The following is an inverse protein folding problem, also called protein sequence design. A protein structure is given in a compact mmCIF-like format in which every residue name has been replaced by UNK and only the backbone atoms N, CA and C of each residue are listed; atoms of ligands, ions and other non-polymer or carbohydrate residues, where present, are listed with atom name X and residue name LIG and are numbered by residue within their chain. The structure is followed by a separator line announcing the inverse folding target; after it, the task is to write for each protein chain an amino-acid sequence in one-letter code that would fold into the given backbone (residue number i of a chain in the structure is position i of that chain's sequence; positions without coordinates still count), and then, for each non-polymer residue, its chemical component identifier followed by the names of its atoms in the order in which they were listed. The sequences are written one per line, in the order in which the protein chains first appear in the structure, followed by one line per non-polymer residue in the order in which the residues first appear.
data_IF_469197739998
#
_entry.id   IF_469197739998
#
_cell.length_a   1.000
_cell.length_b   1.000
_cell.length_c   1.000
_cell.angle_alpha   90.00
_cell.angle_beta   90.00
_cell.angle_gamma   90.00
#
_symmetry.space_group_name_H-M   'P 1'
#
loop_
_entity.id
_entity.type
_entity.pdbx_description
1 polymer ?
#
# COMPACT_ATOMS: atom_id res chain seq x y z
N UNK A 1 28.05 -19.98 3.61
CA UNK A 1 27.96 -18.72 4.44
C UNK A 1 27.63 -19.01 5.69
N UNK A 2 28.33 -17.55 6.16
CA UNK A 2 27.97 -18.01 7.97
C UNK A 2 26.89 -17.17 8.38
N UNK A 3 26.61 -16.18 7.46
CA UNK A 3 25.77 -15.38 8.18
C UNK A 3 24.62 -14.63 6.79
N UNK A 4 22.96 -14.81 6.97
CA UNK A 4 21.99 -13.99 6.31
C UNK A 4 21.45 -13.60 6.90
N UNK A 5 21.31 -12.58 6.05
CA UNK A 5 19.80 -11.09 6.61
C UNK A 5 18.67 -11.25 5.61
N UNK A 6 17.87 -11.63 6.35
CA UNK A 6 16.26 -11.31 6.48
C UNK A 6 15.68 -9.88 6.20
N UNK A 7 15.49 -9.12 5.37
CA UNK A 7 15.27 -8.03 4.89
C UNK A 7 13.34 -7.47 4.70
N UNK A 8 12.86 -7.10 5.15
CA UNK A 8 11.56 -6.82 4.74
C UNK A 8 10.52 -6.21 6.03
N UNK A 9 9.19 -5.85 5.42
CA UNK A 9 8.12 -5.14 6.39
C UNK A 9 8.29 -5.60 7.57
N UNK A 10 7.18 -5.21 8.91
CA UNK A 10 7.20 -5.87 10.08
C UNK A 10 5.91 -6.65 9.52
N UNK A 11 5.96 -8.21 10.18
CA UNK A 11 4.54 -9.21 10.34
C UNK A 11 4.67 -10.11 9.08
N UNK A 12 5.95 -9.89 8.33
CA UNK A 12 5.78 -10.94 7.04
C UNK A 12 7.09 -12.15 7.36
N UNK A 13 6.53 -12.53 8.43
CA UNK A 13 7.06 -13.90 9.13
C UNK A 13 8.44 -13.93 9.15
N UNK A 14 9.76 -12.96 9.52
CA UNK A 14 10.59 -13.38 9.63
C UNK A 14 11.40 -14.00 10.47
N UNK A 15 11.19 -14.07 11.99
CA UNK A 15 10.99 -14.71 12.95
C UNK A 15 10.47 -16.14 13.21
N UNK A 16 9.47 -16.59 12.09
CA UNK A 16 8.88 -17.51 12.57
C UNK A 16 9.70 -18.47 11.14
N UNK A 17 10.24 -17.87 10.08
CA UNK A 17 10.95 -18.75 9.21
C UNK A 17 12.19 -19.26 9.59
N UNK A 18 13.02 -17.96 10.54
CA UNK A 18 14.55 -18.52 11.05
C UNK A 18 13.91 -19.41 11.81
N UNK A 19 12.88 -19.92 12.91
CA UNK A 19 12.49 -20.89 13.82
C UNK A 19 12.10 -22.19 12.69
N UNK A 20 11.31 -22.19 12.04
CA UNK A 20 11.24 -22.92 10.64
C UNK A 20 12.73 -23.88 10.08
N UNK A 21 13.19 -23.13 9.84
CA UNK A 21 14.56 -23.53 9.49
C UNK A 21 15.37 -24.36 10.65
N UNK A 22 15.32 -24.09 11.70
CA UNK A 22 15.87 -24.64 12.99
C UNK A 22 15.34 -26.02 13.27
N UNK A 23 14.26 -25.60 13.30
CA UNK A 23 13.41 -26.89 13.50
C UNK A 23 13.44 -27.82 12.31
N UNK A 24 13.39 -27.63 11.12
CA UNK A 24 13.64 -28.75 10.26
C UNK A 24 14.86 -29.34 9.88
N UNK A 25 16.06 -28.18 10.05
CA UNK A 25 17.77 -28.51 10.59
C UNK A 25 17.62 -29.75 11.77
N UNK A 26 16.70 -29.79 12.89
CA UNK A 26 16.65 -29.90 13.96
C UNK A 26 18.05 -29.34 14.68
N UNK A 27 18.43 -28.37 14.79
CA UNK A 27 19.68 -27.44 15.56
C UNK A 27 19.32 -26.63 16.69
N UNK A 28 19.86 -26.97 17.88
CA UNK A 28 19.72 -25.68 18.55
C UNK A 28 19.31 -23.90 18.19
N UNK A 29 18.26 -23.70 18.74
CA UNK A 29 18.00 -21.84 18.40
C UNK A 29 18.33 -20.81 19.25
N UNK A 30 19.38 -20.31 19.34
CA UNK A 30 19.37 -19.16 20.09
C UNK A 30 18.33 -17.68 19.34
N UNK A 31 17.78 -17.33 20.14
CA UNK A 31 17.26 -15.86 19.99
C UNK A 31 17.52 -14.75 20.88
N UNK A 32 17.82 -13.46 20.19
CA UNK A 32 18.23 -12.77 20.67
C UNK A 32 17.60 -11.46 19.82
N UNK A 33 16.97 -10.37 20.65
CA UNK A 33 16.81 -8.79 20.07
C UNK A 33 17.48 -7.66 20.23
N UNK A 34 18.07 -7.38 19.28
CA UNK A 34 18.89 -6.26 19.09
C UNK A 34 18.76 -5.22 20.26
N UNK A 35 17.30 -4.80 20.45
CA UNK A 35 17.18 -3.91 21.77
C UNK A 35 17.86 -4.69 23.26
N UNK A 36 17.94 -5.71 23.63
CA UNK A 36 18.84 -6.32 23.79
C UNK A 36 20.11 -5.96 24.93
N UNK A 37 20.79 -5.47 23.63
CA UNK A 37 22.16 -5.51 23.39
C UNK A 37 22.32 -3.42 23.39
N UNK A 38 21.40 -2.92 23.59
CA UNK A 38 21.19 -1.23 24.25
C UNK A 38 20.30 -1.22 25.30
N UNK A 39 21.79 -0.97 26.39
CA UNK A 39 21.75 -0.54 28.07
C UNK A 39 22.38 0.59 28.45
N UNK A 40 22.16 0.94 29.55
CA UNK A 40 22.91 2.13 29.91
C UNK A 40 23.83 2.04 30.62
N UNK A 41 24.38 0.83 30.85
CA UNK A 41 25.45 0.14 31.28
C UNK A 41 26.59 0.00 30.55
N UNK A 42 27.85 0.67 30.31
CA UNK A 42 29.20 0.45 29.78
C UNK A 42 29.83 -0.89 30.05
N UNK A 43 29.57 -2.08 28.97
CA UNK A 43 30.12 -2.79 28.13
C UNK A 43 29.15 -4.28 29.07
N UNK A 44 28.02 -4.10 29.16
CA UNK A 44 27.07 -4.96 29.17
C UNK A 44 26.26 -5.19 27.60
N UNK A 45 26.30 -4.47 26.76
CA UNK A 45 26.15 -5.03 25.60
C UNK A 45 27.39 -6.08 24.92
N UNK A 46 28.57 -5.89 24.96
CA UNK A 46 29.65 -6.58 24.52
C UNK A 46 29.65 -8.53 25.34
N UNK A 47 29.26 -7.96 26.51
CA UNK A 47 29.32 -8.97 27.64
C UNK A 47 28.45 -10.31 27.10
N UNK A 48 26.95 -9.69 27.08
CA UNK A 48 25.83 -10.41 26.36
C UNK A 48 26.01 -10.92 25.07
N UNK A 49 26.53 -10.20 24.08
CA UNK A 49 26.85 -10.90 22.85
C UNK A 49 27.67 -12.10 22.86
N UNK A 50 29.02 -11.75 23.62
CA UNK A 50 29.82 -12.88 23.60
C UNK A 50 29.52 -14.10 24.39
N UNK A 51 28.17 -13.91 25.31
CA UNK A 51 27.81 -14.96 26.43
C UNK A 51 27.27 -15.70 25.13
N UNK A 52 26.46 -14.86 24.48
CA UNK A 52 24.98 -15.21 23.30
C UNK A 52 26.05 -16.48 22.18
N UNK A 53 27.26 -15.83 21.56
CA UNK A 53 28.45 -16.94 20.52
C UNK A 53 28.97 -18.07 21.47
N UNK A 54 29.32 -17.57 22.87
CA UNK A 54 29.74 -18.66 23.35
C UNK A 54 28.75 -19.94 23.56
N UNK A 55 27.48 -19.54 23.84
CA UNK A 55 26.64 -20.76 24.21
C UNK A 55 26.10 -21.46 22.71
N UNK A 56 26.15 -20.84 21.49
CA UNK A 56 26.05 -21.26 20.28
C UNK A 56 27.12 -22.11 19.89
N UNK A 57 28.32 -21.67 20.00
CA UNK A 57 29.80 -22.58 20.18
C UNK A 57 29.36 -24.15 20.89
N UNK A 58 29.16 -23.71 22.54
CA UNK A 58 29.41 -24.65 23.08
C UNK A 58 27.60 -26.56 22.94
N UNK A 59 27.09 -25.49 22.23
CA UNK A 59 25.74 -26.62 21.33
C UNK A 59 25.70 -25.96 19.42
N UNK A 60 27.50 -26.67 19.33
CA UNK A 60 27.29 -26.55 17.93
C UNK A 60 26.85 -28.01 17.24
N UNK A 61 26.09 -28.07 15.74
CA UNK A 61 25.70 -27.41 15.21
C UNK A 61 24.83 -26.01 15.18
N UNK A 62 24.56 -24.96 15.18
CA UNK A 62 23.37 -24.38 15.91
C UNK A 62 22.87 -22.64 14.83
N UNK A 63 21.80 -22.34 15.25
CA UNK A 63 21.42 -21.33 14.98
C UNK A 63 21.11 -20.26 15.81
N UNK A 64 21.89 -18.72 15.46
CA UNK A 64 22.04 -17.95 15.98
C UNK A 64 20.63 -16.65 15.51
N UNK A 65 19.65 -16.80 15.70
CA UNK A 65 18.54 -15.40 15.23
C UNK A 65 18.51 -13.68 16.00
N UNK A 66 19.11 -13.04 15.13
CA UNK A 66 19.45 -11.35 16.01
C UNK A 66 18.14 -11.11 15.44
N UNK A 67 17.00 -10.48 15.91
CA UNK A 67 15.66 -9.59 15.16
C UNK A 67 15.64 -8.35 15.55
N UNK A 68 15.23 -7.34 14.61
CA UNK A 68 15.98 -5.91 14.84
C UNK A 68 16.95 -5.32 14.64
N UNK A 69 17.94 -5.97 14.07
CA UNK A 69 19.01 -5.68 13.78
C UNK A 69 19.63 -4.56 13.81
N UNK A 70 18.91 -3.59 13.27
CA UNK A 70 18.84 -2.02 13.15
C UNK A 70 19.02 -1.74 14.07
N UNK A 71 18.90 -1.85 15.44
CA UNK A 71 19.06 -1.44 16.80
C UNK A 71 20.36 -1.34 16.76
N UNK A 72 20.89 -2.38 16.41
CA UNK A 72 22.34 -2.34 16.95
C UNK A 72 22.81 -2.00 16.00
N UNK A 73 22.38 -2.19 14.62
CA UNK A 73 23.87 -2.03 13.18
C UNK A 73 23.25 -1.03 12.47
N UNK A 74 22.97 0.16 12.68
CA UNK A 74 22.40 1.32 12.25
C UNK A 74 24.15 2.16 12.09
N UNK A 75 24.03 2.50 10.81
CA UNK A 75 25.40 3.36 10.30
C UNK A 75 25.59 4.41 10.89
N UNK A 76 26.83 5.21 11.04
CA UNK A 76 26.95 6.14 11.89
C UNK A 76 26.62 7.34 10.94
N UNK A 77 25.86 8.45 11.40
CA UNK A 77 25.09 9.95 11.03
C UNK A 77 26.39 10.75 11.31
N UNK A 78 27.30 11.55 10.41
CA UNK A 78 27.96 12.46 10.61
C UNK A 78 28.06 13.87 11.65
N UNK A 79 26.30 14.04 12.53
CA UNK A 79 25.95 14.98 12.71
C UNK A 79 25.44 14.32 14.12
N UNK A 80 25.54 13.37 14.66
CA UNK A 80 24.85 13.08 15.65
C UNK A 80 25.62 12.88 17.01
N UNK A 81 25.35 14.12 17.93
CA UNK A 81 25.92 14.22 19.51
C UNK A 81 26.39 12.82 19.98
N UNK A 82 27.80 12.27 20.49
CA UNK A 82 27.93 11.41 21.36
C UNK A 82 27.23 11.50 22.94
N UNK A 83 25.84 10.73 22.68
CA UNK A 83 25.10 9.82 23.73
C UNK A 83 25.39 8.71 24.24
N UNK A 84 25.32 8.44 25.69
CA UNK A 84 26.09 7.07 26.08
C UNK A 84 25.89 6.12 25.76
N UNK A 85 24.29 5.78 24.93
CA UNK A 85 23.76 5.14 24.30
C UNK A 85 24.00 4.72 22.95
N UNK A 86 24.77 5.62 22.52
CA UNK A 86 25.46 5.56 21.09
C UNK A 86 26.89 4.84 20.83
N UNK A 87 27.43 5.34 22.21
CA UNK A 87 28.68 4.76 22.62
C UNK A 87 28.93 3.29 22.90
N UNK A 88 27.50 2.33 23.54
CA UNK A 88 26.65 0.81 23.93
C UNK A 88 26.50 0.18 22.57
N UNK A 89 26.17 0.95 21.71
CA UNK A 89 25.36 0.28 20.06
C UNK A 89 26.47 0.17 19.84
N UNK A 90 27.26 1.04 19.84
CA UNK A 90 28.79 0.63 18.78
C UNK A 90 29.76 -0.66 19.20
N UNK A 91 29.76 -0.46 20.85
CA UNK A 91 30.62 -1.55 21.46
C UNK A 91 29.99 -3.15 21.12
N UNK A 92 28.53 -2.80 21.24
CA UNK A 92 27.70 -4.26 20.91
C UNK A 92 27.94 -4.95 19.47
N UNK A 93 27.51 -4.17 18.09
CA UNK A 93 28.30 -3.84 16.91
C UNK A 93 29.53 -4.73 16.84
N UNK A 94 30.41 -3.54 17.63
CA UNK A 94 32.01 -4.00 17.29
C UNK A 94 32.09 -5.80 17.74
N UNK A 95 31.73 -6.16 18.72
CA UNK A 95 31.91 -7.02 19.28
C UNK A 95 31.34 -8.35 18.73
N UNK A 96 30.27 -7.79 18.00
CA UNK A 96 29.17 -8.81 16.74
C UNK A 96 30.12 -9.18 15.37
N UNK A 97 30.72 -8.30 15.27
CA UNK A 97 31.78 -8.32 13.58
C UNK A 97 32.98 -9.01 14.44
N UNK A 98 33.69 -9.15 15.21
CA UNK A 98 34.47 -9.74 16.32
C UNK A 98 34.57 -11.48 16.31
N UNK A 99 32.76 -11.75 17.00
CA UNK A 99 32.50 -13.02 17.15
C UNK A 99 32.45 -13.54 15.46
N UNK A 100 31.63 -12.86 14.89
CA UNK A 100 31.77 -13.24 13.08
C UNK A 100 32.94 -13.56 12.72
N UNK A 101 33.52 -12.72 12.72
CA UNK A 101 35.11 -12.61 12.06
C UNK A 101 35.58 -13.82 12.60
N UNK A 102 36.00 -14.28 13.94
CA UNK A 102 36.62 -15.45 14.86
C UNK A 102 35.66 -16.62 14.35
N UNK A 103 34.97 -16.65 13.37
CA UNK A 103 34.50 -18.22 13.04
C UNK A 103 35.19 -18.76 11.88
N UNK A 104 36.86 -18.11 11.70
CA UNK A 104 37.39 -18.57 10.58
C UNK A 104 38.36 -19.62 10.86
N UNK A 105 38.85 -20.11 12.11
CA UNK A 105 39.61 -21.32 12.70
C UNK A 105 38.92 -22.61 12.42
N UNK A 106 39.25 -22.98 11.22
CA UNK A 106 38.69 -24.10 10.90
C UNK A 106 39.16 -25.45 11.54
N UNK A 107 39.54 -25.15 12.82
CA UNK A 107 40.29 -26.74 13.74
C UNK A 107 39.36 -27.03 14.71
N UNK A 108 38.07 -25.89 15.24
CA UNK A 108 36.98 -26.57 15.97
C UNK A 108 35.96 -27.19 15.33
N UNK A 109 35.80 -27.43 14.16
CA UNK A 109 34.18 -28.03 13.83
C UNK A 109 32.69 -27.48 14.16
N UNK A 110 32.78 -25.98 14.68
CA UNK A 110 31.53 -25.70 15.60
C UNK A 110 31.04 -25.12 14.35
N UNK A 111 30.40 -25.68 13.57
CA UNK A 111 29.25 -24.95 12.66
C UNK A 111 28.37 -24.32 13.44
N UNK A 112 28.03 -22.79 13.12
CA UNK A 112 26.85 -21.67 13.50
C UNK A 112 26.51 -20.93 12.74
N UNK A 113 25.22 -20.91 12.35
CA UNK A 113 24.34 -19.91 10.87
C UNK A 113 24.61 -19.05 11.64
N UNK A 114 24.38 -17.53 11.54
CA UNK A 114 23.75 -16.61 12.32
C UNK A 114 22.74 -15.98 11.33
N UNK A 115 21.47 -15.77 11.54
CA UNK A 115 20.52 -15.05 10.87
C UNK A 115 19.85 -13.80 11.55
N UNK A 116 20.60 -12.32 10.65
CA UNK A 116 19.98 -11.47 10.83
C UNK A 116 18.57 -11.13 10.80
N UNK A 117 17.48 -10.25 11.19
CA UNK A 117 16.46 -10.30 10.69
C UNK A 117 16.55 -8.20 10.82
N UNK A 118 15.96 -7.00 9.95
CA UNK A 118 15.84 -6.22 9.87
C UNK A 118 14.56 -5.39 9.20
N UNK A 119 13.79 -4.64 9.57
CA UNK A 119 12.83 -3.94 8.59
C UNK A 119 13.54 -2.80 8.20
N UNK A 120 14.61 -2.27 8.38
CA UNK A 120 15.06 -0.58 7.62
C UNK A 120 16.57 -1.19 7.09
N UNK A 121 16.90 -1.96 5.98
CA UNK A 121 18.21 -2.50 5.59
C UNK A 121 18.53 -1.06 5.18
N UNK A 122 17.93 0.22 4.50
CA UNK A 122 19.16 0.73 4.71
C UNK A 122 20.12 1.91 5.32
N UNK A 123 19.67 1.48 6.25
CA UNK A 123 19.91 2.12 8.13
C UNK A 123 21.18 1.70 8.34
N UNK A 124 21.56 0.02 7.90
CA UNK A 124 22.43 -1.15 8.36
C UNK A 124 24.39 -0.22 8.26
N UNK A 125 24.57 -0.31 9.42
CA UNK A 125 26.54 -0.27 8.46
C UNK A 125 26.97 -1.34 7.58
N UNK A 126 27.43 -0.87 6.86
CA UNK A 126 28.28 -1.42 4.89
C UNK A 126 28.88 -2.87 6.03
N UNK A 127 29.61 -2.30 7.11
CA UNK A 127 30.30 -3.44 7.81
C UNK A 127 29.39 -4.50 8.29
N UNK A 128 28.88 -4.69 8.32
CA UNK A 128 28.04 -5.69 8.31
C UNK A 128 28.01 -6.37 7.15
N UNK A 129 27.39 -6.25 5.97
CA UNK A 129 27.26 -6.65 4.59
C UNK A 129 28.51 -7.06 4.47
N UNK A 130 29.41 -7.05 4.88
CA UNK A 130 31.10 -7.61 3.79
C UNK A 130 31.07 -9.13 4.03
N UNK A 131 31.52 -9.41 3.14
CA UNK A 131 32.24 -10.96 2.53
C UNK A 131 32.40 -11.54 4.45
N UNK A 132 31.81 -13.11 4.39
CA UNK A 132 32.07 -13.66 5.92
C UNK A 132 31.74 -13.47 7.09
N UNK A 133 30.24 -12.36 6.91
CA UNK A 133 29.33 -11.77 7.93
C UNK A 133 28.29 -11.99 7.32
N UNK A 134 27.18 -10.89 6.99
CA UNK A 134 25.91 -11.00 6.47
C UNK A 134 26.30 -10.99 5.05
N UNK A 135 26.55 -11.98 4.25
CA UNK A 135 26.98 -12.17 2.61
C UNK A 135 25.69 -12.52 2.24
N UNK A 136 24.62 -13.08 2.24
CA UNK A 136 23.51 -13.44 1.35
C UNK A 136 22.46 -12.26 2.65
N UNK A 137 21.80 -11.95 1.35
CA UNK A 137 20.49 -11.32 1.81
C UNK A 137 19.18 -11.29 1.09
N UNK A 138 18.18 -12.11 2.06
CA UNK A 138 17.09 -12.02 1.29
C UNK A 138 15.67 -11.62 2.01
N UNK A 139 14.69 -10.97 0.57
CA UNK A 139 14.09 -9.95 0.61
C UNK A 139 12.89 -11.29 1.04
N UNK A 140 12.21 -10.57 2.84
CA UNK A 140 10.70 -11.37 2.80
C UNK A 140 9.73 -9.95 2.60
N UNK A 141 9.07 -9.92 1.33
CA UNK A 141 8.00 -9.05 1.56
C UNK A 141 6.72 -9.54 1.55
N UNK A 142 5.37 -8.92 1.77
CA UNK A 142 3.97 -8.99 2.06
C UNK A 142 4.12 -9.95 0.76
N UNK A 143 3.16 -10.90 0.86
CA UNK A 143 2.23 -12.46 0.03
C UNK A 143 1.73 -11.51 -0.80
N UNK A 144 2.47 -11.40 -1.88
CA UNK A 144 1.76 -10.61 -3.68
C UNK A 144 0.26 -10.84 -4.20
N UNK A 145 0.08 -12.40 -4.01
CA UNK A 145 -1.40 -12.79 -4.59
C UNK A 145 -2.18 -13.36 -3.67
N UNK A 146 -3.37 -13.08 -4.55
CA UNK A 146 -4.52 -13.94 -3.30
C UNK A 146 -3.97 -15.77 -2.80
N UNK A 147 -3.26 -16.07 -3.85
CA UNK A 147 -2.95 -17.75 -3.87
C UNK A 147 -1.79 -17.84 -2.91
N UNK A 148 -1.09 -16.60 -2.37
CA UNK A 148 -0.22 -16.22 -1.52
C UNK A 148 -0.25 -16.06 0.02
N UNK A 149 -1.31 -15.50 -0.15
CA UNK A 149 -2.36 -15.18 1.11
C UNK A 149 -3.28 -16.44 1.87
N UNK A 150 -3.67 -17.05 0.84
CA UNK A 150 -4.70 -18.02 1.17
C UNK A 150 -3.95 -19.23 2.04
N UNK A 151 -2.84 -19.69 2.09
CA UNK A 151 -2.20 -20.57 3.01
C UNK A 151 -2.03 -19.84 4.35
N UNK A 152 -1.87 -18.58 4.72
CA UNK A 152 -1.81 -17.46 5.64
C UNK A 152 -3.18 -17.80 6.29
N UNK A 153 -4.15 -17.34 5.78
CA UNK A 153 -5.24 -17.18 6.07
C UNK A 153 -6.04 -18.84 6.70
N UNK A 154 -5.67 -20.02 5.93
CA UNK A 154 -6.37 -21.27 6.24
C UNK A 154 -5.38 -21.59 7.92
N UNK A 155 -4.07 -21.23 7.98
CA UNK A 155 -3.31 -21.09 9.31
C UNK A 155 -4.13 -20.40 10.50
N UNK A 156 -4.14 -19.10 10.23
CA UNK A 156 -5.15 -18.46 11.22
C UNK A 156 -6.35 -18.66 11.63
N UNK A 157 -7.47 -19.12 10.65
CA UNK A 157 -8.66 -19.47 10.45
C UNK A 157 -9.04 -21.18 11.16
N UNK A 158 -8.04 -21.90 11.38
CA UNK A 158 -8.16 -23.41 11.97
C UNK A 158 -8.95 -22.95 13.62
N UNK A 159 -8.69 -22.38 14.29
CA UNK A 159 -9.90 -22.05 15.62
C UNK A 159 -11.06 -21.38 15.39
N UNK A 160 -11.15 -20.80 14.41
CA UNK A 160 -12.54 -19.62 14.37
C UNK A 160 -13.74 -20.52 13.93
N UNK A 161 -14.73 -19.91 13.99
CA UNK A 161 -15.66 -20.16 13.46
C UNK A 161 -16.15 -19.45 12.66
N UNK A 162 -16.12 -19.60 11.55
CA UNK A 162 -16.38 -18.98 9.44
C UNK A 162 -18.03 -19.53 9.90
N UNK A 163 -18.63 -18.63 9.16
CA UNK A 163 -19.57 -19.03 8.61
C UNK A 163 -19.75 -19.70 6.98
N UNK A 164 -19.64 -20.60 6.67
CA UNK A 164 -19.18 -21.38 5.59
C UNK A 164 -20.76 -21.70 4.77
N UNK A 165 -21.52 -20.74 4.78
CA UNK A 165 -22.90 -21.10 4.26
C UNK A 165 -23.42 -22.44 4.26
N UNK A 166 -22.74 -23.68 4.57
CA UNK A 166 -23.04 -25.02 3.90
C UNK A 166 -22.07 -26.03 4.85
N UNK A 167 -22.95 -27.35 4.84
CA UNK A 167 -21.85 -28.40 4.91
C UNK A 167 -20.37 -28.35 4.28
N UNK A 168 -20.15 -28.04 3.44
CA UNK A 168 -19.32 -28.44 2.29
C UNK A 168 -18.04 -27.46 2.42
N UNK A 169 -16.69 -28.37 2.51
CA UNK A 169 -15.54 -27.48 2.95
C UNK A 169 -15.41 -26.90 1.63
N UNK A 170 -15.99 -26.85 0.38
CA UNK A 170 -15.23 -25.68 -0.71
C UNK A 170 -16.20 -24.85 -0.34
N UNK A 171 -17.07 -24.41 0.40
CA UNK A 171 -17.45 -23.10 0.56
C UNK A 171 -16.35 -22.26 1.55
N UNK A 172 -15.92 -22.98 2.55
CA UNK A 172 -15.40 -22.21 3.28
C UNK A 172 -13.78 -21.76 2.73
N UNK A 173 -13.70 -22.55 1.57
CA UNK A 173 -12.19 -21.83 0.59
C UNK A 173 -12.56 -20.65 0.01
N UNK A 174 -13.95 -20.76 -0.51
CA UNK A 174 -14.89 -19.89 -1.13
C UNK A 174 -15.00 -18.00 -0.21
N UNK A 175 -15.22 -18.24 1.07
CA UNK A 175 -14.96 -17.60 1.91
C UNK A 175 -13.66 -16.46 2.07
N UNK A 176 -12.59 -17.46 2.40
CA UNK A 176 -11.16 -16.97 3.07
C UNK A 176 -10.17 -16.70 1.48
N UNK A 177 -11.05 -17.42 0.13
CA UNK A 177 -10.96 -16.55 -1.41
C UNK A 177 -10.94 -15.27 -0.93
N UNK A 178 -12.33 -14.86 -0.86
CA UNK A 178 -12.87 -13.76 -0.61
C UNK A 178 -11.87 -12.49 -0.04
N UNK A 179 -11.95 -13.14 1.77
CA UNK A 179 -11.15 -12.68 2.51
C UNK A 179 -9.43 -12.18 1.30
N UNK A 180 -8.79 -13.03 1.28
CA UNK A 180 -7.52 -12.94 0.49
C UNK A 180 -7.87 -11.87 -0.78
N UNK A 181 -8.69 -11.75 -1.77
CA UNK A 181 -8.98 -10.43 -2.43
C UNK A 181 -9.00 -9.05 -1.38
N UNK A 182 -9.80 -9.47 -0.58
CA UNK A 182 -10.00 -7.92 -0.17
C UNK A 182 -8.39 -7.38 0.44
N UNK A 183 -7.93 -8.13 1.20
CA UNK A 183 -6.34 -8.29 2.07
C UNK A 183 -5.25 -7.52 1.37
N UNK A 184 -5.07 -7.37 0.03
CA UNK A 184 -4.26 -7.42 -0.90
C UNK A 184 -3.04 -6.28 -0.40
N UNK A 185 -1.82 -6.20 -0.24
CA UNK A 185 -1.01 -5.85 0.24
C UNK A 185 -0.83 -5.96 1.80
N UNK A 186 -1.56 -6.73 2.42
CA UNK A 186 -1.58 -7.48 4.00
C UNK A 186 -0.21 -8.24 4.27
N UNK A 187 0.26 -7.89 5.30
CA UNK A 187 1.36 -8.51 6.11
C UNK A 187 0.60 -9.98 6.82
N UNK A 188 1.44 -11.28 7.17
CA UNK A 188 0.99 -12.67 7.45
C UNK A 188 0.14 -11.72 8.81
N UNK A 189 0.84 -10.77 9.71
CA UNK A 189 0.92 -10.53 11.03
C UNK A 189 -0.75 -9.24 10.71
N UNK A 190 -0.64 -8.22 9.76
CA UNK A 190 -2.34 -7.87 9.49
C UNK A 190 -3.72 -8.73 8.87
N UNK A 191 -3.25 -10.09 8.10
CA UNK A 191 -4.31 -11.37 8.03
C UNK A 191 -4.82 -11.50 9.38
N UNK A 192 -3.32 -12.05 9.99
CA UNK A 192 -4.10 -12.51 11.56
C UNK A 192 -4.71 -11.82 11.82
N UNK A 193 -4.31 -10.36 12.20
CA UNK A 193 -5.05 -9.71 12.89
C UNK A 193 -6.58 -8.91 12.99
N UNK A 194 -6.89 -9.11 11.21
CA UNK A 194 -8.38 -8.85 11.01
C UNK A 194 -9.23 -10.04 11.09
N UNK A 195 -8.77 -11.31 10.88
CA UNK A 195 -9.17 -12.11 10.83
C UNK A 195 -9.63 -12.47 12.74
N UNK A 196 -8.79 -11.81 13.70
CA UNK A 196 -8.90 -12.04 14.90
C UNK A 196 -10.13 -10.68 15.45
N UNK A 197 -10.18 -9.78 14.85
CA UNK A 197 -10.89 -8.36 14.97
C UNK A 197 -12.21 -8.91 14.19
N UNK A 198 -12.24 -9.31 13.62
CA UNK A 198 -13.56 -10.06 12.69
C UNK A 198 -14.26 -11.16 13.86
N UNK A 199 -13.17 -11.58 14.16
CA UNK A 199 -14.45 -12.69 15.35
C UNK A 199 -14.41 -12.09 16.92
N UNK A 200 -13.91 -11.05 16.83
CA UNK A 200 -14.19 -10.18 18.46
C UNK A 200 -15.79 -9.58 17.71
N UNK A 201 -15.61 -8.87 16.86
CA UNK A 201 -17.02 -8.04 16.17
C UNK A 201 -18.12 -8.82 15.97
N UNK A 202 -18.05 -10.44 15.34
CA UNK A 202 -19.16 -11.29 15.17
C UNK A 202 -19.59 -11.82 16.64
N UNK A 203 -18.73 -11.57 17.70
CA UNK A 203 -19.14 -11.86 18.88
C UNK A 203 -19.91 -10.90 19.38
N UNK A 204 -19.57 -10.11 19.46
CA UNK A 204 -19.91 -8.33 20.12
C UNK A 204 -21.46 -7.89 19.13
N UNK A 205 -22.20 -8.74 18.05
CA UNK A 205 -23.02 -8.79 17.65
C UNK A 205 -23.80 -10.14 17.76
N UNK A 206 -23.22 -10.66 18.27
CA UNK A 206 -24.04 -12.35 18.99
C UNK A 206 -24.29 -12.96 18.06
N UNK A 207 -23.26 -13.10 16.77
CA UNK A 207 -23.22 -14.15 15.98
C UNK A 207 -21.94 -15.11 16.46
N UNK A 208 -23.03 -16.44 15.79
CA UNK A 208 -22.27 -17.79 16.34
C UNK A 208 -21.04 -17.93 15.35
N UNK A 209 -20.67 -17.11 14.56
CA UNK A 209 -19.76 -17.43 13.11
C UNK A 209 -19.61 -16.14 12.38
N UNK A 210 -18.28 -15.89 11.60
CA UNK A 210 -17.47 -14.55 11.17
C UNK A 210 -18.30 -15.03 9.59
N UNK A 211 -19.04 -13.68 9.26
CA UNK A 211 -19.57 -13.29 8.19
C UNK A 211 -18.64 -12.46 7.42
N UNK A 212 -18.35 -12.55 5.98
CA UNK A 212 -17.85 -11.44 4.89
C UNK A 212 -18.40 -9.76 6.03
N UNK A 213 -19.67 -9.92 6.03
CA UNK A 213 -19.55 -8.51 6.51
C UNK A 213 -18.55 -7.79 7.69
N UNK A 214 -18.38 -9.16 8.31
CA UNK A 214 -17.66 -8.86 9.66
C UNK A 214 -15.96 -8.24 8.81
N UNK A 215 -15.76 -8.72 8.33
CA UNK A 215 -13.89 -8.76 7.73
C UNK A 215 -14.19 -6.96 7.18
N UNK A 216 -15.65 -7.12 5.99
CA UNK A 216 -15.28 -5.32 5.44
C UNK A 216 -15.26 -4.57 6.94
N UNK A 217 -16.01 -5.26 7.78
CA UNK A 217 -16.29 -3.68 8.29
C UNK A 217 -14.69 -3.58 9.66
N UNK A 218 -14.10 -4.43 9.77
CA UNK A 218 -12.75 -4.16 9.97
C UNK A 218 -11.73 -4.49 9.46
N UNK A 219 -11.98 -4.44 8.63
CA UNK A 219 -11.31 -3.83 6.93
C UNK A 219 -11.33 -1.99 6.87
N UNK A 220 -12.47 -1.91 6.60
CA UNK A 220 -13.08 -0.45 7.10
C UNK A 220 -12.62 0.14 7.98
N UNK A 221 -12.75 -0.35 9.29
CA UNK A 221 -12.02 0.41 10.51
C UNK A 221 -10.75 0.72 10.25
N UNK A 222 -9.77 -0.13 9.89
CA UNK A 222 -8.64 0.04 9.73
C UNK A 222 -7.83 0.50 9.10
N UNK A 223 -8.90 0.53 7.68
CA UNK A 223 -8.37 2.14 6.86
C UNK A 223 -8.60 3.35 7.32
N UNK A 224 -9.72 3.79 8.02
CA UNK A 224 -10.31 5.05 7.93
C UNK A 224 -10.69 4.98 9.94
N UNK A 225 -10.18 4.10 10.00
CA UNK A 225 -10.68 4.24 11.96
C UNK A 225 -12.24 4.09 12.28
N UNK A 226 -12.66 4.31 13.91
CA UNK A 226 -14.04 3.96 14.12
C UNK A 226 -15.07 4.50 13.37
N UNK A 227 -16.15 4.22 13.33
CA UNK A 227 -17.16 4.67 12.66
C UNK A 227 -17.72 5.77 13.55
N UNK A 228 -17.76 7.59 13.28
CA UNK A 228 -18.54 8.15 14.11
C UNK A 228 -20.24 7.75 14.15
N UNK A 229 -20.89 8.99 14.50
CA UNK A 229 -22.26 9.16 15.01
C UNK A 229 -22.51 9.08 13.38
N UNK A 230 -23.76 8.58 12.48
CA UNK A 230 -24.52 8.98 11.46
C UNK A 230 -24.56 10.46 11.38
N UNK A 231 -24.44 10.93 9.61
CA UNK A 231 -24.58 12.19 9.42
C UNK A 231 -26.34 12.28 9.41
N UNK A 232 -26.41 13.70 9.78
CA UNK A 232 -28.16 13.63 10.10
C UNK A 232 -28.66 14.09 8.77
N UNK A 233 -29.33 13.68 8.45
CA UNK A 233 -30.20 14.36 6.87
C UNK A 233 -30.55 15.84 6.93
N UNK A 234 -29.08 15.98 5.28
CA UNK A 234 -29.27 17.14 5.16
C UNK A 234 -28.55 17.56 3.88
N UNK A 235 -28.56 18.92 3.29
CA UNK A 235 -27.10 18.87 2.78
C UNK A 235 -26.66 18.70 2.64
N UNK A 236 -25.36 18.83 3.76
CA UNK A 236 -24.23 18.16 3.50
C UNK A 236 -24.16 16.50 3.28
N UNK A 237 -24.83 15.59 4.13
CA UNK A 237 -24.90 14.25 3.56
C UNK A 237 -25.17 14.15 1.81
N UNK A 238 -26.46 15.07 1.25
CA UNK A 238 -26.38 15.26 0.19
C UNK A 238 -25.43 15.14 -0.95
N UNK A 239 -24.71 16.63 -0.33
CA UNK A 239 -23.16 17.36 -1.03
C UNK A 239 -22.50 15.97 -1.28
N UNK A 240 -21.71 15.65 0.13
CA UNK A 240 -21.11 14.40 0.36
C UNK A 240 -21.50 12.90 -0.71
N UNK A 241 -22.67 12.71 -0.31
CA UNK A 241 -22.96 11.56 -1.58
C UNK A 241 -23.05 11.71 -3.06
N UNK A 242 -23.07 12.94 -3.70
CA UNK A 242 -23.09 13.28 -4.93
C UNK A 242 -21.67 13.25 -5.33
N UNK A 243 -20.44 13.76 -4.23
CA UNK A 243 -19.53 13.77 -4.56
C UNK A 243 -18.64 12.51 -4.60
N UNK A 244 -19.00 11.47 -3.66
CA UNK A 244 -18.51 10.14 -3.50
C UNK A 244 -18.98 9.12 -4.40
N UNK A 245 -20.38 9.39 -5.23
CA UNK A 245 -21.10 8.71 -5.98
C UNK A 245 -20.57 9.12 -7.56
N UNK A 246 -20.11 9.99 -7.78
CA UNK A 246 -19.62 10.65 -8.97
C UNK A 246 -17.94 10.15 -9.36
N UNK A 247 -17.31 10.08 -8.30
CA UNK A 247 -16.11 9.49 -7.87
C UNK A 247 -16.12 7.50 -8.53
N UNK A 248 -17.13 7.14 -7.60
CA UNK A 248 -17.18 5.63 -7.89
C UNK A 248 -17.72 5.00 -9.21
N UNK A 249 -18.95 5.97 -9.70
CA UNK A 249 -19.01 5.99 -11.41
C UNK A 249 -18.14 5.97 -12.20
N UNK A 250 -17.15 7.21 -12.03
CA UNK A 250 -16.30 7.64 -12.88
C UNK A 250 -15.07 5.93 -12.71
N UNK A 251 -14.84 5.69 -11.41
CA UNK A 251 -13.78 4.57 -11.38
C UNK A 251 -14.41 3.74 -11.83
N UNK A 252 -15.52 3.18 -12.08
CA UNK A 252 -16.00 2.11 -12.36
C UNK A 252 -16.19 2.13 -14.06
N UNK A 253 -16.47 3.38 -14.46
CA UNK A 253 -16.76 3.42 -16.21
C UNK A 253 -15.52 3.45 -16.67
N UNK A 254 -14.21 3.70 -15.66
CA UNK A 254 -12.81 3.85 -16.75
C UNK A 254 -11.70 3.48 -15.68
N UNK A 255 -11.81 1.83 -15.91
CA UNK A 255 -11.33 0.65 -15.17
C UNK A 255 -9.76 0.85 -15.49
N UNK A 256 -9.24 1.37 -16.60
CA UNK A 256 -8.12 1.65 -17.25
C UNK A 256 -7.34 2.55 -17.06
N UNK A 257 -7.94 3.79 -16.03
CA UNK A 257 -7.04 5.33 -15.70
C UNK A 257 -7.09 4.95 -14.12
N UNK A 258 -7.32 3.56 -13.44
CA UNK A 258 -7.38 4.17 -12.16
C UNK A 258 -8.07 2.65 -10.81
N UNK A 259 -7.26 2.38 -10.05
CA UNK A 259 -7.72 0.99 -9.02
C UNK A 259 -8.94 0.87 -9.11
N UNK A 260 -9.06 -0.59 -9.11
CA UNK A 260 -10.43 -0.70 -9.40
C UNK A 260 -11.64 -0.91 -7.56
N UNK A 261 -12.56 -0.32 -8.16
CA UNK A 261 -13.61 -0.18 -6.77
C UNK A 261 -13.81 -0.87 -6.19
N UNK A 262 -13.85 -1.23 -4.60
CA UNK A 262 -13.95 -2.01 -3.74
C UNK A 262 -15.31 -1.87 -3.18
N UNK A 263 -15.23 -0.11 -2.66
CA UNK A 263 -16.27 0.11 -1.90
C UNK A 263 -16.71 1.62 -1.91
N UNK A 264 -17.92 2.56 -1.92
CA UNK A 264 -17.78 3.69 -1.35
C UNK A 264 -19.08 3.62 -0.25
N UNK A 265 -18.43 4.61 0.77
CA UNK A 265 -19.39 5.06 1.65
C UNK A 265 -19.13 6.15 2.22
N UNK A 266 -20.50 6.78 2.60
CA UNK A 266 -20.90 8.42 3.37
C UNK A 266 -20.58 8.48 4.62
N UNK A 267 -20.13 7.15 5.07
CA UNK A 267 -20.64 7.21 7.08
C UNK A 267 -19.17 8.29 7.50
N UNK A 268 -19.47 9.32 8.46
CA UNK A 268 -18.31 9.87 8.94
C UNK A 268 -17.43 9.16 9.87
N UNK A 269 -16.33 9.58 9.53
CA UNK A 269 -15.36 8.74 10.53
C UNK A 269 -14.21 9.58 10.87
N UNK A 270 -13.51 9.06 12.76
CA UNK A 270 -13.05 9.81 13.52
C UNK A 270 -13.48 11.44 13.47
N UNK A 271 -12.21 12.07 12.87
CA UNK A 271 -12.55 13.52 12.91
C UNK A 271 -13.03 14.67 11.87
N UNK A 272 -12.84 13.71 10.38
CA UNK A 272 -12.81 14.03 9.54
C UNK A 272 -14.36 13.25 8.77
N UNK A 273 -15.39 14.18 8.10
CA UNK A 273 -16.38 14.38 7.98
C UNK A 273 -16.36 13.91 6.11
N UNK A 274 -15.32 13.28 5.93
CA UNK A 274 -15.20 13.09 4.51
C UNK A 274 -15.64 11.35 4.10
N UNK A 275 -16.08 11.51 2.68
CA UNK A 275 -16.94 10.03 2.45
C UNK A 275 -15.70 9.44 2.35
N UNK A 276 -15.88 7.93 2.19
CA UNK A 276 -14.49 6.76 1.93
C UNK A 276 -14.58 6.06 0.30
N UNK A 277 -13.47 6.31 -0.38
CA UNK A 277 -13.28 5.47 -1.52
C UNK A 277 -12.80 4.17 -1.08
N UNK A 278 -12.68 2.93 -0.92
CA UNK A 278 -11.82 2.02 -1.09
C UNK A 278 -11.82 1.12 -2.06
N UNK A 279 -10.47 1.37 -2.79
CA UNK A 279 -9.86 0.79 -4.03
C UNK A 279 -8.70 -0.47 -3.76
N UNK A 280 -8.74 -1.14 -4.76
CA UNK A 280 -7.94 -2.04 -4.65
C UNK A 280 -6.24 -1.84 -4.62
N UNK A 281 -5.41 -1.75 -4.16
CA UNK A 281 -4.18 -1.17 -4.00
C UNK A 281 -3.00 -3.00 -4.05
N UNK A 282 -2.83 -3.17 -4.76
CA UNK A 282 -2.04 -3.88 -5.10
C UNK A 282 -1.26 -3.26 -6.08
N UNK A 283 0.10 -3.73 -5.63
CA UNK A 283 1.74 -3.35 -6.88
C UNK A 283 1.51 -4.44 -7.63
N UNK A 284 0.64 -5.05 -7.90
CA UNK A 284 0.28 -5.92 -9.36
C UNK A 284 -0.89 -5.46 -9.91
N UNK A 285 -1.03 -4.84 -9.38
CA UNK A 285 -2.68 -3.61 -10.12
C UNK A 285 -2.05 -2.48 -10.66
N UNK A 286 -1.50 -2.00 -9.89
CA UNK A 286 -0.50 -0.56 -10.61
C UNK A 286 0.67 -1.40 -11.77
N UNK A 287 1.25 -2.44 -11.43
CA UNK A 287 1.95 -2.88 -12.49
C UNK A 287 1.04 -3.15 -14.07
N UNK A 288 -0.14 -4.17 -13.54
CA UNK A 288 -0.94 -4.32 -14.70
C UNK A 288 -1.69 -3.45 -15.36
N UNK A 289 -1.76 -2.31 -14.32
CA UNK A 289 -2.37 -0.96 -14.93
C UNK A 289 -1.16 -0.23 -15.93
N UNK A 290 -0.37 -0.35 -15.83
CA UNK A 290 0.95 0.20 -16.25
C UNK A 290 1.25 -0.91 -17.57
N UNK A 291 1.21 -1.89 -17.44
CA UNK A 291 1.08 -2.35 -18.87
C UNK A 291 0.14 -2.83 -19.33
N UNK A 292 -0.61 -2.70 -19.21
CA UNK A 292 -1.75 -2.47 -20.06
C UNK A 292 -2.33 -0.97 -20.55
N UNK A 293 -1.45 -0.32 -20.02
CA UNK A 293 -2.05 1.01 -20.20
C UNK A 293 -0.85 1.67 -21.66
N UNK A 294 0.23 0.85 -21.55
CA UNK A 294 1.55 1.39 -22.30
C UNK A 294 2.12 2.65 -21.82
N UNK A 295 2.80 3.24 -23.55
CA UNK A 295 3.85 4.33 -22.92
C UNK A 295 3.07 5.42 -22.11
N UNK A 296 3.65 5.64 -20.84
CA UNK A 296 3.15 6.89 -20.60
C UNK A 296 3.12 8.31 -21.37
N UNK A 297 1.95 8.82 -21.97
CA UNK A 297 1.98 9.43 -22.86
C UNK A 297 1.12 11.16 -21.87
N UNK A 298 1.41 12.32 -22.36
CA UNK A 298 0.96 13.29 -22.00
C UNK A 298 -0.91 13.35 -22.04
N UNK A 299 -1.68 12.32 -22.98
CA UNK A 299 -2.73 12.60 -23.12
C UNK A 299 -3.78 11.33 -21.80
N UNK A 300 -2.61 10.01 -21.89
CA UNK A 300 -3.13 9.70 -20.27
C UNK A 300 -2.86 9.99 -19.52
N UNK A 301 -2.35 11.14 -18.53
CA UNK A 301 -1.76 12.13 -17.67
C UNK A 301 -2.75 12.68 -17.37
N UNK A 302 -3.21 13.61 -18.50
CA UNK A 302 -4.96 14.12 -18.89
C UNK A 302 -6.14 13.14 -18.35
N UNK A 303 -6.15 12.48 -18.96
CA UNK A 303 -7.23 11.13 -18.39
C UNK A 303 -6.94 11.21 -17.28
N UNK A 304 -5.92 10.67 -16.50
CA UNK A 304 -5.80 10.34 -15.46
C UNK A 304 -6.14 11.64 -14.06
N UNK A 305 -5.39 12.59 -14.60
CA UNK A 305 -6.23 14.47 -13.85
C UNK A 305 -7.30 14.00 -13.77
N UNK A 306 -8.07 14.05 -15.06
CA UNK A 306 -9.59 14.31 -15.26
C UNK A 306 -10.68 13.45 -13.91
N UNK A 307 -10.03 12.15 -13.97
CA UNK A 307 -10.76 11.31 -13.16
C UNK A 307 -10.13 11.76 -11.51
N UNK A 308 -9.01 12.50 -11.21
CA UNK A 308 -8.56 12.85 -9.80
C UNK A 308 -9.63 14.05 -9.71
N UNK A 309 -9.76 14.89 -10.49
CA UNK A 309 -10.74 16.31 -9.99
C UNK A 309 -12.24 16.00 -10.35
N UNK A 310 -12.63 14.17 -10.40
CA UNK A 310 -13.92 13.91 -10.64
C UNK A 310 -14.50 14.67 -9.41
N UNK A 311 -14.04 14.61 -8.26
CA UNK A 311 -15.25 15.48 -7.38
C UNK A 311 -15.60 16.41 -7.21
N UNK A 312 -14.20 17.45 -7.68
CA UNK A 312 -13.98 18.75 -7.71
C UNK A 312 -15.42 19.46 -8.85
N UNK A 313 -15.22 18.62 -9.96
CA UNK A 313 -15.62 18.43 -11.62
C UNK A 313 -17.49 18.52 -10.89
N UNK A 314 -17.50 17.42 -9.93
CA UNK A 314 -19.22 16.87 -9.51
C UNK A 314 -19.69 18.18 -8.74
N UNK A 315 -19.26 18.98 -7.49
CA UNK A 315 -19.20 20.22 -7.29
C UNK A 315 -19.88 21.12 -8.17
N UNK A 316 -19.44 21.28 -8.72
CA UNK A 316 -19.54 22.40 -10.16
C UNK A 316 -20.96 22.22 -10.52
N UNK A 317 -20.68 20.71 -11.62
CA UNK A 317 -21.71 20.59 -12.06
C UNK A 317 -23.66 20.62 -11.39
N UNK A 318 -23.11 20.19 -9.97
CA UNK A 318 -24.89 19.68 -9.39
C UNK A 318 -25.11 21.09 -8.70
N UNK A 319 -24.03 21.61 -7.71
CA UNK A 319 -24.27 22.87 -6.94
C UNK A 319 -23.63 24.17 -7.70
N UNK A 320 -23.02 23.91 -8.78
CA UNK A 320 -22.56 25.45 -8.98
C UNK A 320 -21.17 25.88 -8.69
N UNK A 321 -20.79 27.03 -8.92
CA UNK A 321 -19.41 27.78 -8.60
C UNK A 321 -19.46 27.93 -6.78
N UNK A 322 -20.59 28.80 -6.23
CA UNK A 322 -21.12 28.68 -5.37
C UNK A 322 -21.54 27.59 -3.79
N UNK A 323 -21.40 26.64 -4.70
CA UNK A 323 -21.77 25.21 -3.86
C UNK A 323 -20.11 24.19 -3.87
N UNK A 324 -19.32 25.13 -4.57
CA UNK A 324 -17.99 24.16 -4.37
C UNK A 324 -16.96 24.36 -2.80
N UNK A 325 -16.86 22.71 -2.29
CA UNK A 325 -16.22 22.75 -0.73
C UNK A 325 -14.87 23.01 -0.71
N UNK A 326 -14.05 22.90 0.35
CA UNK A 326 -12.98 22.58 0.41
C UNK A 326 -12.83 20.92 0.56
N UNK A 327 -14.12 20.22 0.74
CA UNK A 327 -13.69 18.86 0.72
C UNK A 327 -13.09 18.04 -0.47
N UNK A 328 -13.21 18.58 -1.56
CA UNK A 328 -12.40 18.60 -2.25
C UNK A 328 -11.34 19.06 -2.80
N UNK A 329 -10.55 19.68 -1.59
CA UNK A 329 -8.99 20.77 -1.87
C UNK A 329 -7.77 19.63 -1.94
N UNK A 330 -7.77 18.36 -1.07
CA UNK A 330 -7.44 17.51 -1.45
C UNK A 330 -6.53 16.77 -2.82
N UNK A 331 -7.76 16.70 -3.22
CA UNK A 331 -7.61 15.85 -4.71
C UNK A 331 -7.23 17.31 -5.99
N UNK A 332 -7.49 18.58 -5.81
CA UNK A 332 -7.17 19.46 -6.65
C UNK A 332 -5.62 19.80 -6.18
N UNK A 333 -4.95 19.70 -4.80
CA UNK A 333 -3.74 19.55 -4.94
C UNK A 333 -3.13 18.31 -4.92
N UNK A 334 -3.65 17.32 -5.12
CA UNK A 334 -2.86 16.23 -5.58
C UNK A 334 -2.74 16.02 -7.39
N UNK A 335 -3.59 16.96 -8.25
CA UNK A 335 -3.98 17.06 -9.33
C UNK A 335 -2.99 18.21 -9.95
N UNK A 336 -2.78 19.63 -8.87
CA UNK A 336 -1.94 20.26 -9.11
C UNK A 336 -0.26 20.06 -8.83
N UNK A 337 0.05 19.42 -8.07
CA UNK A 337 1.42 18.38 -8.13
C UNK A 337 1.86 17.74 -8.82
N UNK A 338 1.08 16.82 -9.53
CA UNK A 338 0.95 15.68 -10.70
C UNK A 338 0.92 16.61 -12.00
N UNK A 339 0.18 17.71 -12.12
CA UNK A 339 0.61 18.22 -13.68
C UNK A 339 1.93 19.22 -13.42
N UNK A 340 2.30 19.95 -12.25
CA UNK A 340 3.59 20.49 -12.03
C UNK A 340 4.61 19.95 -12.27
N UNK A 341 4.78 18.30 -11.86
CA UNK A 341 5.41 16.96 -12.44
C UNK A 341 5.78 16.74 -14.26
N UNK A 342 4.89 16.71 -14.47
CA UNK A 342 4.08 16.57 -16.04
C UNK A 342 5.13 17.69 -17.13
N UNK A 343 5.18 18.55 -16.40
CA UNK A 343 5.34 19.80 -17.01
C UNK A 343 6.96 19.85 -16.63
N UNK A 344 7.49 19.42 -15.36
CA UNK A 344 8.84 20.19 -14.69
C UNK A 344 9.85 18.73 -15.91
N UNK A 345 9.60 17.48 -14.73
CA UNK A 345 10.11 16.19 -14.48
C UNK A 345 9.92 15.49 -15.68
N UNK A 346 9.17 15.06 -16.18
CA UNK A 346 8.81 13.97 -16.94
C UNK A 346 8.42 14.42 -18.89
N UNK A 347 9.28 15.93 -19.07
CA UNK A 347 9.20 16.30 -20.29
C UNK A 347 8.02 16.09 -21.39
N UNK A 348 6.86 15.86 -21.26
CA UNK A 348 5.61 15.71 -21.59
C UNK A 348 5.51 16.49 -22.49
N UNK A 349 5.20 17.64 -21.85
CA UNK A 349 4.47 19.17 -22.37
C UNK A 349 5.40 19.65 -23.60
N UNK A 350 4.43 19.58 -24.49
CA UNK A 350 5.00 19.89 -26.20
C UNK A 350 5.44 21.53 -26.09
N UNK A 351 5.40 22.59 -25.19
CA UNK A 351 5.55 23.68 -25.49
C UNK A 351 7.06 23.68 -24.30
N UNK A 352 7.63 22.66 -23.77
CA UNK A 352 8.60 22.55 -23.01
C UNK A 352 9.98 22.80 -23.49
N UNK A 353 10.28 24.00 -24.26
CA UNK A 353 11.50 24.29 -25.13
C UNK A 353 12.91 23.91 -24.63
N UNK A 354 12.79 22.65 -23.07
CA UNK A 354 13.59 22.44 -22.19
C UNK A 354 13.38 20.61 -22.51
N UNK A 355 14.77 19.90 -22.48
CA UNK A 355 14.49 18.56 -22.40
C UNK A 355 14.14 17.60 -21.26
N UNK A 356 14.05 16.47 -20.96
CA UNK A 356 13.51 15.93 -19.97
C UNK A 356 14.59 15.91 -18.54
N UNK A 357 14.28 15.92 -17.43
CA UNK A 357 14.82 15.86 -16.29
C UNK A 357 15.61 16.91 -15.63
N UNK A 358 14.79 17.68 -15.44
CA UNK A 358 15.32 18.78 -14.83
C UNK A 358 15.09 18.27 -13.20
N UNK A 359 15.90 18.19 -12.31
CA UNK A 359 15.55 18.32 -10.84
C UNK A 359 15.35 20.26 -10.31
N UNK A 360 14.42 19.74 -9.05
CA UNK A 360 14.75 21.71 -8.95
C UNK A 360 15.27 22.11 -8.37
N UNK A 361 16.40 21.87 -8.26
CA UNK A 361 17.46 21.96 -7.88
C UNK A 361 18.49 22.71 -9.23
N UNK A 362 18.19 21.82 -10.13
CA UNK A 362 18.81 22.60 -11.38
C UNK A 362 17.92 23.42 -12.05
N UNK A 363 16.28 23.12 -11.68
CA UNK A 363 15.49 24.59 -12.29
C UNK A 363 16.03 25.65 -11.83
N UNK A 364 16.44 25.63 -10.62
CA UNK A 364 17.41 27.10 -9.66
C UNK A 364 18.02 27.15 -10.56
N UNK A 365 19.42 26.37 -10.47
CA UNK A 365 20.56 26.90 -11.14
C UNK A 365 20.60 26.94 -12.63
N UNK A 366 19.64 26.86 -13.69
CA UNK A 366 19.10 27.30 -14.85
C UNK A 366 18.68 28.35 -14.74
N UNK A 367 17.90 29.22 -14.15
CA UNK A 367 16.89 30.07 -14.38
C UNK A 367 16.23 30.05 -15.09
N UNK A 368 15.41 28.83 -15.26
CA UNK A 368 14.23 28.61 -16.02
C UNK A 368 13.30 29.34 -15.65
N UNK A 369 12.73 30.52 -16.64
CA UNK A 369 11.54 31.20 -15.92
C UNK A 369 10.33 30.43 -15.17
N UNK A 370 10.16 30.60 -13.95
CA UNK A 370 9.05 30.06 -13.38
C UNK A 370 7.74 30.85 -14.14
N UNK A 371 7.29 31.58 -14.69
CA UNK A 371 6.46 31.60 -15.42
C UNK A 371 5.87 30.95 -16.09
N UNK A 372 6.90 30.43 -17.40
CA UNK A 372 6.34 29.29 -18.19
C UNK A 372 6.05 27.68 -17.72
N UNK A 373 6.57 27.75 -16.40
CA UNK A 373 6.09 26.14 -15.99
C UNK A 373 4.68 26.80 -15.56
N UNK A 374 4.57 27.53 -14.62
CA UNK A 374 3.04 28.28 -14.19
C UNK A 374 2.18 27.99 -15.41
N UNK A 375 2.60 28.50 -16.19
CA UNK A 375 1.54 28.70 -17.33
C UNK A 375 1.27 26.90 -18.12
N UNK A 376 2.18 26.33 -18.04
CA UNK A 376 2.18 24.87 -18.50
C UNK A 376 1.21 24.05 -17.59
N UNK A 377 1.57 24.21 -16.36
CA UNK A 377 1.00 23.46 -15.04
C UNK A 377 -1.09 23.63 -15.51
N UNK A 378 -1.28 25.24 -15.92
CA UNK A 378 -2.28 25.77 -15.68
C UNK A 378 -2.72 25.04 -17.01
N UNK A 379 -2.37 25.31 -18.17
CA UNK A 379 -2.70 24.58 -18.94
C UNK A 379 -3.30 23.11 -19.26
N UNK A 380 -2.63 21.79 -18.79
CA UNK A 380 -2.26 20.62 -18.14
C UNK A 380 -3.92 20.66 -17.47
N UNK A 381 -3.87 21.68 -16.35
CA UNK A 381 -4.82 21.11 -15.17
C UNK A 381 -6.48 21.39 -16.08
N UNK A 382 -6.53 22.83 -16.95
CA UNK A 382 -7.62 22.69 -17.70
C UNK A 382 -7.99 21.84 -18.75
N UNK A 383 -6.91 21.59 -19.20
CA UNK A 383 -7.31 20.48 -20.05
C UNK A 383 -7.99 19.26 -19.37
N UNK A 384 -7.63 19.03 -17.75
CA UNK A 384 -8.06 17.93 -17.76
C UNK A 384 -9.22 18.38 -16.56
N UNK A 385 -9.66 19.16 -16.72
CA UNK A 385 -10.88 20.05 -15.71
C UNK A 385 -11.62 19.81 -16.88
N UNK A 386 -11.46 20.65 -18.30
CA UNK A 386 -12.31 20.43 -19.34
C UNK A 386 -12.86 18.97 -19.32
N UNK A 387 -12.03 17.82 -19.35
CA UNK A 387 -12.38 16.43 -19.44
C UNK A 387 -13.10 15.85 -18.72
N UNK A 388 -12.92 16.14 -17.47
CA UNK A 388 -13.69 15.58 -16.23
C UNK A 388 -15.18 16.31 -16.28
N UNK A 389 -15.05 17.58 -16.58
CA UNK A 389 -16.47 18.16 -16.30
C UNK A 389 -17.53 17.21 -18.26
N UNK A 390 -16.95 16.83 -18.89
CA UNK A 390 -17.36 16.29 -20.41
C UNK A 390 -17.83 14.83 -19.19
N UNK A 391 -16.98 14.59 -18.50
CA UNK A 391 -17.16 12.50 -17.84
C UNK A 391 -18.56 13.04 -16.98
N UNK A 392 -18.30 13.99 -15.96
CA UNK A 392 -19.49 14.32 -15.47
C UNK A 392 -21.20 14.64 -16.36
N UNK A 393 -21.32 15.46 -17.21
CA UNK A 393 -21.92 15.42 -17.77
C UNK A 393 -22.81 14.40 -17.91
N UNK A 394 -22.26 13.05 -18.82
CA UNK A 394 -22.25 11.91 -19.55
C UNK A 394 -22.81 11.48 -18.59
N UNK A 395 -22.31 11.23 -17.46
CA UNK A 395 -22.49 10.26 -16.17
C UNK A 395 -23.50 10.57 -15.44
N UNK A 396 -23.75 12.26 -15.23
CA UNK A 396 -24.83 12.82 -14.30
C UNK A 396 -26.20 11.99 -14.02
N UNK A 397 -26.60 11.53 -14.80
CA UNK A 397 -28.01 10.86 -14.60
C UNK A 397 -27.95 9.12 -13.63
N UNK A 398 -26.52 8.89 -13.96
CA UNK A 398 -26.13 7.91 -13.05
C UNK A 398 -25.67 8.05 -11.30
N UNK A 399 -24.74 9.04 -11.71
CA UNK A 399 -24.67 10.01 -10.20
C UNK A 399 -25.48 10.09 -9.76
N UNK A 400 -26.56 10.47 -9.96
CA UNK A 400 -27.61 10.97 -9.02
C UNK A 400 -28.32 9.40 -8.52
N UNK A 401 -28.28 8.83 -9.87
CA UNK A 401 -28.87 7.04 -9.07
C UNK A 401 -28.25 6.45 -7.63
N UNK A 402 -27.04 6.54 -8.26
CA UNK A 402 -26.10 6.09 -7.01
C UNK A 402 -25.74 6.73 -5.59
N UNK A 403 -25.86 8.16 -5.61
CA UNK A 403 -26.03 8.93 -4.89
C UNK A 403 -27.03 9.17 -3.91
N UNK A 404 -28.32 8.73 -4.86
CA UNK A 404 -29.49 8.41 -3.91
C UNK A 404 -29.70 6.85 -3.25
N UNK A 405 -29.12 6.03 -3.54
CA UNK A 405 -28.66 4.71 -3.12
C UNK A 405 -27.80 4.95 -1.96
N UNK A 406 -26.99 5.73 -2.34
CA UNK A 406 -25.91 6.30 -0.98
C UNK A 406 -26.58 7.05 0.64
N UNK A 407 -27.21 7.68 0.22
CA UNK A 407 -27.86 8.39 0.51
C UNK A 407 -28.89 7.63 1.51
N UNK A 408 -29.68 6.43 0.83
CA UNK A 408 -30.15 5.02 2.07
C UNK A 408 -29.67 4.07 2.96
N UNK A 409 -28.33 3.79 1.97
CA UNK A 409 -27.86 2.54 2.04
C UNK A 409 -26.28 2.90 3.21
N UNK A 410 -26.15 4.03 2.78
CA UNK A 410 -24.63 4.56 3.19
C UNK A 410 -23.51 3.94 2.66
N UNK A 411 -23.63 3.18 2.22
CA UNK A 411 -22.75 2.17 1.84
C UNK A 411 -23.04 1.16 0.84
N UNK A 412 -21.86 1.22 -0.18
CA UNK A 412 -22.51 0.82 -1.68
C UNK A 412 -21.14 0.16 -2.15
N UNK A 413 -21.39 -1.59 -2.47
CA UNK A 413 -20.16 -2.22 -2.88
C UNK A 413 -19.78 -1.60 -4.48
N UNK A 414 -18.31 -2.17 -5.07
CA UNK A 414 -17.72 -1.71 -6.16
C UNK A 414 -18.48 -2.45 -7.08
N UNK A 415 -18.39 -3.70 -7.00
CA UNK A 415 -19.66 -4.89 -7.55
C UNK A 415 -20.81 -4.31 -8.00
N UNK A 416 -21.53 -3.79 -7.09
CA UNK A 416 -23.01 -3.06 -7.45
C UNK A 416 -22.57 -2.17 -8.09
N UNK A 417 -22.01 -1.24 -7.69
CA UNK A 417 -21.72 0.51 -8.91
C UNK A 417 -21.25 0.39 -10.02
N UNK A 418 -20.57 -0.96 -10.30
CA UNK A 418 -19.79 -1.51 -11.76
C UNK A 418 -21.57 -2.34 -12.52
N UNK A 419 -22.09 -3.31 -11.87
CA UNK A 419 -23.45 -3.22 -12.13
C UNK A 419 -24.21 -2.32 -13.22
N UNK A 420 -24.63 -1.21 -12.11
CA UNK A 420 -25.08 0.09 -12.47
C UNK A 420 -24.15 0.42 -13.48
N UNK A 421 -23.31 0.82 -13.78
CA UNK A 421 -22.52 1.42 -14.38
C UNK A 421 -22.85 0.42 -16.29
N UNK A 422 -22.60 -0.50 -15.95
CA UNK A 422 -22.64 -1.55 -17.39
C UNK A 422 -24.24 -1.30 -18.14
N UNK A 423 -24.86 -1.66 -17.24
CA UNK A 423 -26.58 -1.76 -17.58
C UNK A 423 -26.69 -0.07 -18.18
N UNK A 424 -26.51 0.72 -17.30
CA UNK A 424 -26.65 2.70 -17.67
C UNK A 424 -26.07 2.87 -19.32
N UNK A 425 -24.36 2.26 -19.48
CA UNK A 425 -23.76 2.21 -21.01
C UNK A 425 -25.08 0.88 -22.14
N UNK A 426 -25.49 0.18 -21.49
CA UNK A 426 -25.97 -0.35 -22.54
C UNK A 426 -27.58 -0.42 -22.81
N UNK A 427 -28.27 0.54 -21.85
CA UNK A 427 -29.34 0.80 -22.15
C UNK A 427 -29.43 2.32 -22.87
N UNK A 428 -28.47 2.82 -21.95
CA UNK A 428 -29.06 4.30 -21.75
C UNK A 428 -28.14 5.61 -22.98
N UNK A 429 -27.40 5.11 -22.94
CA UNK A 429 -26.44 5.21 -23.98
C UNK A 429 -26.26 4.88 -25.14
N UNK A 430 -27.66 3.88 -25.55
CA UNK A 430 -27.24 3.05 -26.81
C UNK A 430 -25.97 2.07 -27.32
N UNK A 431 -26.30 0.71 -27.61
CA UNK A 431 -25.54 -0.24 -28.30
C UNK A 431 -24.48 0.36 -29.67
N UNK A 432 -24.77 1.73 -30.10
CA UNK A 432 -24.05 2.58 -30.64
C UNK A 432 -23.10 3.52 -29.66
N UNK A 433 -23.07 3.58 -28.40
CA UNK A 433 -22.04 4.37 -27.63
C UNK A 433 -20.60 4.16 -28.09
N UNK A 434 -20.58 5.14 -28.55
CA UNK A 434 -18.90 5.37 -29.11
C UNK A 434 -18.39 6.22 -27.89
N UNK A 435 -17.80 5.66 -26.85
CA UNK A 435 -17.47 6.14 -25.37
C UNK A 435 -16.40 6.57 -26.07
N UNK A 436 -16.12 7.65 -25.40
CA UNK A 436 -15.15 8.99 -25.56
C UNK A 436 -13.93 8.29 -26.09
N UNK A 437 -13.53 7.63 -27.23
CA UNK A 437 -12.06 6.21 -26.83
C UNK A 437 -11.13 7.37 -26.61
N UNK A 438 -10.67 6.39 -25.18
CA UNK A 438 -9.21 6.97 -24.58
C UNK A 438 -8.58 7.07 -25.68
N UNK A 439 -7.77 7.96 -25.29
CA UNK A 439 -6.10 8.20 -26.35
C UNK A 439 -5.53 7.11 -27.05
N UNK A 440 -5.67 5.69 -26.34
CA UNK A 440 -5.33 4.36 -26.58
C UNK A 440 -6.53 3.95 -27.25
N UNK A 441 -7.45 4.21 -27.50
CA UNK A 441 -8.26 3.67 -28.77
C UNK A 441 -8.16 4.63 -29.85
N UNK A 442 -8.31 5.65 -29.86
CA UNK A 442 -7.97 6.62 -30.70
C UNK A 442 -6.31 6.11 -31.49
N UNK A 443 -5.67 6.08 -30.81
CA UNK A 443 -4.19 5.89 -31.53
C UNK A 443 -4.19 4.35 -31.93
N UNK A 444 -4.82 3.41 -31.81
CA UNK A 444 -4.90 1.70 -32.33
C UNK A 444 -5.92 2.01 -33.56
N UNK A 445 -6.74 2.94 -33.42
CA UNK A 445 -7.51 3.59 -34.32
C UNK A 445 -6.93 4.00 -35.63
N UNK A 446 -5.96 4.87 -35.33
CA UNK A 446 -5.83 5.79 -36.19
C UNK A 446 -4.17 4.83 -36.78
N UNK A 447 -3.77 3.75 -36.11
CA UNK A 447 -2.70 3.19 -36.77
C UNK A 447 -3.26 1.76 -37.50
N UNK A 448 -4.68 1.36 -37.12
CA UNK A 448 -5.03 0.43 -38.10
C UNK A 448 -5.56 1.23 -39.27
N UNK A 449 -6.27 2.15 -39.59
CA UNK A 449 -6.23 3.22 -40.52
C UNK A 449 -5.60 3.68 -41.59
N UNK A 450 -3.72 3.78 -41.23
CA UNK A 450 -2.83 3.48 -41.78
C UNK A 450 -2.41 2.44 -42.41
N UNK A 451 -2.16 1.43 -42.31
CA UNK A 451 -2.61 0.49 -42.93
C UNK A 451 -4.14 -0.42 -43.79
#
# INVERSE_FOLDING_TARGET
PKGCLLMGPPGTGKTLLARAIAGEAGVPFFYANGSEFVEMFVGVAASRMRNLFKRARENAPSIIFIDELDTIGRARNAGEQRDSSTSEREQGLMQMLVEMDGFDNKESGCEILVIGATNLATQLDPALLRSGRFDRTYHIGVPPTSEARMPILQVHARNLNIDRGGDDKYESDAFLHRVADLTTGFSGAELANVLNEAAILSVREGKDSIDINDIEAVLEKQAVGLISAPLDDGWGKEHLAIIEAAKAVIYSARPELGPELLQVSIRPRGTQMSGLILTERSSEAEAEIRTRIGPDTLGLYIDALAVTLTGRCAELHFFGPDGVSIRTNEEVSAAAEMAFDIVTTSGLYPDSKFAPHFDMAMVHQLRIPRENMEKGTLDVILRAHTKGMELIKEYAPLIERVANELMENERLYGSTVRAMVKKYQQEELGGNFTRTPSFYERAAMNSASSN
#
